data_IF_298099788150
#
_entry.id   IF_298099788150
#
_cell.length_a   1.000
_cell.length_b   1.000
_cell.length_c   1.000
_cell.angle_alpha   90.00
_cell.angle_beta   90.00
_cell.angle_gamma   90.00
#
_symmetry.space_group_name_H-M   'P 1'
#
loop_
_entity.id
_entity.type
_entity.pdbx_description
1 polymer ?
#
# COMPACT_ATOMS: atom_id res chain seq x y z
N UNK A 1 26.26 -3.89 -0.81
CA UNK A 1 24.72 -4.36 -0.87
C UNK A 1 23.87 -2.78 0.12
N UNK A 2 22.46 -2.76 -0.39
CA UNK A 2 21.93 -0.95 0.05
C UNK A 2 21.62 -0.74 1.50
N UNK A 3 22.22 -1.94 2.36
CA UNK A 3 21.52 -2.03 3.85
C UNK A 3 23.13 -2.22 4.27
N UNK A 4 24.41 -1.71 3.38
CA UNK A 4 25.89 -1.52 3.95
C UNK A 4 25.80 -0.42 5.03
N UNK A 5 26.02 -0.92 6.56
CA UNK A 5 25.94 0.38 7.85
C UNK A 5 26.83 1.39 7.54
N UNK A 6 27.92 0.74 6.78
CA UNK A 6 29.35 1.73 6.61
C UNK A 6 29.23 3.11 5.04
N UNK A 7 27.67 2.99 4.64
CA UNK A 7 27.33 3.28 3.40
C UNK A 7 26.06 4.46 3.33
N UNK A 8 26.18 5.19 3.06
CA UNK A 8 24.99 6.61 3.32
C UNK A 8 24.09 6.36 2.39
N UNK A 9 23.23 7.17 2.20
CA UNK A 9 21.97 7.20 1.00
C UNK A 9 22.74 8.19 -0.09
N UNK A 10 23.47 9.28 0.48
CA UNK A 10 24.30 10.05 -0.55
C UNK A 10 25.82 9.32 -1.58
N UNK A 11 26.03 8.43 -0.72
CA UNK A 11 27.30 7.23 -1.17
C UNK A 11 26.43 6.76 -2.18
N UNK A 12 25.05 6.11 -2.01
CA UNK A 12 24.54 5.19 -2.87
C UNK A 12 23.89 6.65 -4.13
N UNK A 13 23.49 7.67 -3.38
CA UNK A 13 22.98 8.59 -4.93
C UNK A 13 24.41 8.89 -6.08
N UNK A 14 25.33 9.18 -5.27
CA UNK A 14 26.50 9.39 -6.01
C UNK A 14 26.89 7.94 -7.10
N UNK A 15 26.67 7.10 -6.86
CA UNK A 15 27.45 5.62 -7.21
C UNK A 15 26.28 5.21 -8.50
N UNK A 16 25.12 5.76 -8.16
CA UNK A 16 23.90 5.93 -8.89
C UNK A 16 23.76 6.59 -10.08
N UNK A 17 24.42 8.18 -9.69
CA UNK A 17 24.42 9.13 -10.58
C UNK A 17 25.47 8.72 -11.68
N UNK A 18 26.82 8.11 -11.16
CA UNK A 18 28.24 7.61 -11.95
C UNK A 18 27.66 6.48 -12.96
N UNK A 19 26.71 5.32 -12.89
CA UNK A 19 26.26 4.40 -14.05
C UNK A 19 25.29 4.87 -14.57
N UNK A 20 24.74 3.41 -15.56
CA UNK A 20 23.83 3.30 -16.82
C UNK A 20 22.72 3.61 -15.87
N UNK A 21 22.76 3.54 -14.65
CA UNK A 21 21.13 3.11 -13.74
C UNK A 21 20.19 4.71 -13.99
N UNK A 22 20.78 5.67 -14.30
CA UNK A 22 19.83 7.08 -14.64
C UNK A 22 19.06 7.07 -16.01
N UNK A 23 19.58 6.33 -16.93
CA UNK A 23 19.15 6.05 -18.36
C UNK A 23 17.81 5.06 -18.16
N UNK A 24 18.21 3.73 -17.21
CA UNK A 24 17.28 3.17 -17.21
C UNK A 24 15.79 3.60 -16.09
N UNK A 25 16.72 4.51 -15.16
CA UNK A 25 15.61 4.99 -14.38
C UNK A 25 14.27 6.00 -14.98
N UNK A 26 14.99 6.62 -15.90
CA UNK A 26 14.62 7.50 -17.00
C UNK A 26 13.49 6.79 -17.44
N UNK A 27 13.75 5.89 -18.11
CA UNK A 27 13.39 5.10 -19.31
C UNK A 27 11.68 3.97 -18.41
N UNK A 28 12.33 3.74 -17.37
CA UNK A 28 10.78 2.81 -16.81
C UNK A 28 10.40 4.47 -16.19
N UNK A 29 10.71 5.32 -15.94
CA UNK A 29 9.28 6.27 -15.43
C UNK A 29 8.82 6.79 -16.56
N UNK A 30 9.29 6.97 -17.70
CA UNK A 30 8.63 7.23 -19.23
C UNK A 30 7.54 6.34 -19.78
N UNK A 31 7.78 5.14 -19.07
CA UNK A 31 5.98 4.05 -19.56
C UNK A 31 4.77 4.48 -17.97
N UNK A 32 5.42 4.99 -17.45
CA UNK A 32 4.17 5.66 -16.26
C UNK A 32 2.79 6.56 -16.90
N UNK A 33 1.83 6.11 -17.66
CA UNK A 33 0.94 7.56 -18.30
C UNK A 33 -0.42 7.60 -17.27
N UNK A 34 -0.30 8.72 -17.21
CA UNK A 34 -1.54 9.48 -16.87
C UNK A 34 -2.25 10.42 -18.13
N UNK A 35 -3.62 10.12 -18.30
CA UNK A 35 -4.04 10.86 -19.06
C UNK A 35 -4.14 11.95 -18.06
N UNK A 36 -3.74 13.09 -18.78
CA UNK A 36 -4.08 14.92 -18.58
C UNK A 36 -5.92 15.15 -18.75
N UNK A 37 -6.66 15.34 -19.75
CA UNK A 37 -7.92 14.93 -19.60
C UNK A 37 -8.56 14.07 -19.15
N UNK A 38 -8.36 13.09 -18.15
CA UNK A 38 -8.89 11.79 -17.81
C UNK A 38 -9.73 12.34 -16.33
N UNK A 39 -10.90 11.28 -16.57
CA UNK A 39 -12.26 11.91 -15.07
C UNK A 39 -11.08 11.44 -13.78
N UNK A 40 -11.92 12.36 -13.07
CA UNK A 40 -11.44 11.70 -11.39
C UNK A 40 -11.66 10.86 -10.82
N UNK A 41 -12.04 9.73 -11.74
CA UNK A 41 -12.09 8.70 -11.49
C UNK A 41 -10.99 7.57 -12.02
N UNK A 42 -10.44 8.62 -13.17
CA UNK A 42 -9.06 8.24 -13.41
C UNK A 42 -8.04 8.10 -12.66
N UNK A 43 -8.07 9.43 -12.07
CA UNK A 43 -6.76 10.15 -11.24
C UNK A 43 -7.01 9.26 -9.89
N UNK A 44 -8.25 8.90 -9.27
CA UNK A 44 -8.66 7.96 -8.55
C UNK A 44 -8.02 6.31 -8.52
N UNK A 45 -8.12 5.73 -9.31
CA UNK A 45 -7.63 4.91 -9.67
C UNK A 45 -5.69 4.47 -9.80
N UNK A 46 -5.87 5.89 -10.73
CA UNK A 46 -3.84 5.73 -10.34
C UNK A 46 -3.05 6.19 -9.11
N UNK A 47 -3.80 6.77 -8.10
CA UNK A 47 -3.51 6.94 -6.68
C UNK A 47 -3.68 5.36 -6.20
N UNK A 48 -4.31 4.95 -6.38
CA UNK A 48 -5.14 3.51 -5.81
C UNK A 48 -3.69 2.56 -6.39
N UNK A 49 -2.94 2.50 -7.68
CA UNK A 49 -2.30 2.09 -8.24
C UNK A 49 -0.97 2.71 -7.48
N UNK A 50 -0.61 3.76 -7.32
CA UNK A 50 0.35 4.71 -6.64
C UNK A 50 0.51 3.74 -4.95
N UNK A 51 -0.80 3.93 -3.98
CA UNK A 51 -0.56 3.68 -2.84
C UNK A 51 -0.57 1.79 -2.78
N UNK A 52 -0.92 1.23 -3.82
CA UNK A 52 -0.92 -0.12 -3.67
C UNK A 52 0.82 -0.58 -3.99
N UNK A 53 1.14 -0.04 -4.91
CA UNK A 53 2.85 -0.21 -5.31
C UNK A 53 3.55 0.24 -4.31
N UNK A 54 3.34 1.31 -3.50
CA UNK A 54 3.78 1.69 -1.76
C UNK A 54 4.00 0.94 -1.01
N UNK A 55 2.68 0.29 -0.72
CA UNK A 55 2.76 -0.77 0.35
C UNK A 55 3.51 -2.19 0.07
N UNK A 56 3.51 -2.84 -1.40
CA UNK A 56 4.11 -3.37 -1.54
C UNK A 56 5.78 -3.25 -1.33
N UNK A 57 6.31 -2.11 -1.84
CA UNK A 57 7.76 -1.87 -1.74
C UNK A 57 8.15 -1.74 -0.54
N UNK A 58 7.19 -1.19 0.34
CA UNK A 58 7.42 -1.17 1.97
C UNK A 58 7.81 -2.28 2.58
N UNK A 59 6.98 -3.49 2.58
CA UNK A 59 7.05 -4.85 2.82
C UNK A 59 8.26 -5.62 2.26
N UNK A 60 8.85 -5.29 0.94
CA UNK A 60 9.51 -5.98 0.41
C UNK A 60 10.90 -5.94 0.71
N UNK A 61 11.36 -5.67 2.29
CA UNK A 61 12.71 -5.44 2.65
C UNK A 61 12.98 -6.98 3.57
N UNK A 62 11.45 -7.54 3.89
CA UNK A 62 11.38 -8.59 4.74
C UNK A 62 12.46 -9.49 4.48
N UNK A 63 12.45 -10.52 5.26
CA UNK A 63 13.80 -11.65 5.32
C UNK A 63 13.55 -12.75 6.27
N UNK A 64 13.49 -13.88 5.80
CA UNK A 64 13.25 -15.47 6.16
C UNK A 64 13.97 -14.87 7.05
N UNK A 65 13.49 -15.73 8.51
CA UNK A 65 14.06 -15.71 9.78
C UNK A 65 14.78 -14.40 10.41
N UNK A 66 14.31 -13.72 10.09
CA UNK A 66 14.96 -11.91 10.72
C UNK A 66 13.83 -11.82 11.27
N UNK A 67 13.67 -10.67 12.41
CA UNK A 67 12.66 -9.49 12.64
C UNK A 67 12.14 -8.82 11.79
N UNK A 68 10.73 -8.76 11.98
CA UNK A 68 10.41 -7.41 10.62
C UNK A 68 10.80 -6.50 10.59
N UNK A 69 11.67 -6.18 9.53
CA UNK A 69 12.25 -4.59 9.30
C UNK A 69 10.86 -3.87 7.98
N UNK A 70 10.31 -2.36 8.43
CA UNK A 70 10.16 -1.44 7.50
C UNK A 70 11.63 -0.97 7.29
N UNK A 71 11.63 -0.28 5.92
CA UNK A 71 12.73 0.48 5.47
C UNK A 71 12.43 2.43 5.67
N UNK A 72 13.11 2.97 6.35
CA UNK A 72 12.42 3.90 6.47
C UNK A 72 12.42 4.86 5.37
N UNK A 73 12.92 4.71 4.12
CA UNK A 73 12.64 5.21 2.78
C UNK A 73 11.27 4.89 2.29
N UNK A 74 11.46 3.39 2.25
CA UNK A 74 10.56 3.28 1.44
C UNK A 74 9.25 3.22 1.93
N UNK A 75 8.52 3.24 3.47
CA UNK A 75 7.73 3.54 4.41
C UNK A 75 7.61 5.23 3.99
N UNK A 76 7.87 5.67 3.47
CA UNK A 76 7.59 7.10 3.34
C UNK A 76 6.57 7.11 1.92
N UNK A 77 7.12 6.23 0.88
CA UNK A 77 5.98 6.17 -0.09
C UNK A 77 4.57 5.99 0.52
N UNK A 78 3.95 4.84 1.43
CA UNK A 78 3.28 4.87 1.76
C UNK A 78 2.87 6.13 2.37
N UNK A 79 3.09 6.01 3.23
CA UNK A 79 2.72 7.70 4.33
C UNK A 79 2.33 8.90 3.33
N UNK A 80 3.04 9.29 2.48
CA UNK A 80 3.15 10.21 1.28
C UNK A 80 1.63 9.95 0.48
N UNK A 81 1.57 8.51 -0.18
CA UNK A 81 0.87 8.57 -1.11
C UNK A 81 -1.01 9.03 -0.65
N UNK A 82 -1.37 8.60 1.20
CA UNK A 82 -2.52 9.10 1.84
C UNK A 82 -2.82 10.57 1.50
N UNK A 83 -2.25 11.07 1.10
CA UNK A 83 -2.45 12.74 0.95
C UNK A 83 -3.24 13.26 -0.66
N UNK A 84 -2.69 12.30 -1.64
CA UNK A 84 -2.92 12.32 -2.71
C UNK A 84 -4.49 12.86 -2.96
N UNK A 85 -5.77 11.92 -2.45
CA UNK A 85 -7.28 12.53 -2.55
C UNK A 85 -7.13 13.76 -1.84
N UNK A 86 -6.34 14.47 -0.86
CA UNK A 86 -6.92 15.80 -0.35
C UNK A 86 -5.83 16.79 -1.41
N UNK A 87 -5.06 16.17 -1.84
CA UNK A 87 -4.34 17.24 -2.75
C UNK A 87 -4.82 17.22 -3.98
N UNK A 88 -5.76 16.36 -4.89
CA UNK A 88 -6.38 16.21 -5.85
C UNK A 88 -7.86 17.28 -5.38
N UNK A 89 -8.63 17.18 -4.39
CA UNK A 89 -9.37 18.00 -4.21
C UNK A 89 -9.44 19.65 -4.26
N UNK A 90 -7.79 20.19 -4.15
CA UNK A 90 -7.57 21.41 -4.07
C UNK A 90 -6.64 21.45 -6.34
N UNK A 91 -6.36 20.41 -6.69
CA UNK A 91 -5.89 20.74 -7.68
C UNK A 91 -6.89 20.56 -8.90
N UNK A 92 -7.40 21.64 -9.26
CA UNK A 92 -8.53 21.45 -9.95
C UNK A 92 -8.19 21.18 -11.58
N UNK A 93 -7.05 21.67 -11.83
CA UNK A 93 -6.11 20.76 -13.05
C UNK A 93 -5.53 19.76 -13.50
N UNK A 94 -6.56 19.00 -14.41
CA UNK A 94 -5.75 17.79 -14.38
C UNK A 94 -4.11 16.91 -14.76
N UNK A 95 -3.67 18.37 -15.65
CA UNK A 95 -2.17 18.65 -15.93
C UNK A 95 -1.63 18.54 -14.67
N UNK A 96 -1.84 19.20 -13.64
CA UNK A 96 -1.23 19.24 -12.21
C UNK A 96 -1.22 17.86 -11.58
N UNK A 97 -2.41 17.52 -11.61
CA UNK A 97 -2.91 16.41 -10.77
C UNK A 97 -1.79 15.14 -11.35
N UNK A 98 -2.02 15.09 -12.71
CA UNK A 98 -0.88 14.35 -13.63
C UNK A 98 0.56 14.33 -13.37
N UNK A 99 1.07 15.87 -13.43
CA UNK A 99 2.44 16.40 -13.04
C UNK A 99 3.07 15.25 -11.77
N UNK A 100 1.82 15.78 -10.54
CA UNK A 100 2.07 15.33 -9.53
C UNK A 100 2.24 13.72 -9.35
N UNK A 101 1.34 12.73 -10.00
CA UNK A 101 1.51 11.52 -9.84
C UNK A 101 2.88 10.99 -10.54
N UNK A 102 3.54 11.17 -11.80
CA UNK A 102 4.62 10.91 -12.33
C UNK A 102 5.78 11.59 -11.82
N UNK A 103 5.87 13.29 -10.71
CA UNK A 103 6.40 13.19 -9.75
C UNK A 103 6.90 12.02 -8.95
N UNK A 104 5.37 11.24 -7.84
CA UNK A 104 5.65 10.56 -7.17
C UNK A 104 6.20 9.40 -7.33
N UNK A 105 5.54 8.55 -9.14
CA UNK A 105 6.42 7.63 -9.39
C UNK A 105 7.33 7.45 -10.01
N UNK A 106 8.09 8.89 -10.22
CA UNK A 106 9.76 8.93 -10.04
C UNK A 106 10.17 8.91 -8.66
N UNK A 107 9.91 9.14 -7.64
CA UNK A 107 10.70 9.19 -6.55
C UNK A 107 10.29 7.17 -6.27
N UNK A 108 8.86 6.76 -6.13
CA UNK A 108 9.01 5.51 -6.15
C UNK A 108 9.95 4.64 -6.83
N UNK A 109 10.50 4.80 -7.97
CA UNK A 109 11.69 4.09 -9.16
C UNK A 109 12.97 4.52 -8.49
N UNK A 110 13.40 5.66 -8.40
CA UNK A 110 14.12 6.08 -7.50
C UNK A 110 14.71 5.72 -6.14
N UNK A 111 13.76 5.74 -5.21
CA UNK A 111 14.09 5.25 -3.99
C UNK A 111 14.18 3.68 -4.59
N UNK A 112 13.63 2.69 -4.95
CA UNK A 112 13.53 1.42 -5.04
C UNK A 112 14.91 1.17 -5.57
N UNK A 113 15.20 1.79 -6.69
CA UNK A 113 16.97 1.83 -7.12
C UNK A 113 17.96 2.01 -6.29
N UNK A 114 17.97 2.81 -5.59
CA UNK A 114 18.49 3.29 -4.39
C UNK A 114 18.70 2.13 -3.07
N UNK A 115 17.60 1.83 -2.56
CA UNK A 115 17.34 0.58 -1.70
C UNK A 115 18.02 -0.48 -2.22
N UNK A 116 18.42 -0.48 -3.08
CA UNK A 116 19.08 -1.66 -3.96
C UNK A 116 18.06 -2.94 -4.47
N UNK A 117 16.71 -2.31 -4.80
CA UNK A 117 16.02 -3.04 -6.01
C UNK A 117 15.68 -3.97 -4.71
N UNK A 118 14.65 -4.03 -3.84
CA UNK A 118 14.26 -4.79 -2.65
C UNK A 118 13.40 -5.61 -3.56
N UNK A 119 12.87 -7.03 -3.07
CA UNK A 119 12.61 -8.21 -3.40
C UNK A 119 11.37 -8.48 -3.09
N UNK A 120 10.36 -8.53 -3.74
CA UNK A 120 8.87 -8.99 -3.01
C UNK A 120 8.95 -10.37 -2.77
N UNK A 121 8.80 -10.59 -1.62
CA UNK A 121 8.02 -12.26 -1.02
C UNK A 121 7.12 -12.21 -0.77
N UNK A 122 6.09 -12.81 -1.69
CA UNK A 122 4.28 -12.68 -0.87
C UNK A 122 4.52 -13.36 0.01
N UNK A 123 5.52 -14.84 -0.10
CA UNK A 123 5.17 -16.18 0.93
C UNK A 123 5.67 -15.51 2.40
N UNK A 124 6.43 -14.74 2.37
CA UNK A 124 6.55 -14.56 3.55
C UNK A 124 5.71 -13.60 4.40
N UNK A 125 5.24 -12.43 3.44
CA UNK A 125 4.16 -11.59 3.67
C UNK A 125 2.78 -12.22 4.33
N UNK A 126 2.52 -13.26 3.95
CA UNK A 126 1.27 -14.13 3.95
C UNK A 126 1.66 -15.15 4.96
N UNK A 127 3.06 -15.06 5.05
CA UNK A 127 2.81 -15.99 6.36
C UNK A 127 2.66 -15.40 7.92
N UNK A 128 2.64 -14.70 7.93
CA UNK A 128 1.57 -14.10 9.26
C UNK A 128 0.23 -14.39 9.26
N UNK A 129 -0.33 -14.36 10.51
CA UNK A 129 -1.55 -14.55 11.26
C UNK A 129 -2.65 -13.15 10.43
N UNK A 130 -3.99 -13.74 9.79
CA UNK A 130 -4.73 -12.77 9.38
C UNK A 130 -5.01 -11.79 10.49
N UNK A 131 -5.00 -12.05 11.76
CA UNK A 131 -5.49 -11.81 13.04
C UNK A 131 -4.58 -10.99 13.94
N UNK A 132 -3.84 -10.69 13.42
CA UNK A 132 -2.43 -10.17 14.30
C UNK A 132 -3.12 -9.73 15.84
N UNK A 133 -2.38 -10.48 16.84
CA UNK A 133 -2.79 -9.75 18.24
C UNK A 133 -1.52 -8.93 18.56
N UNK A 134 -2.20 -7.73 19.66
CA UNK A 134 -1.18 -7.22 20.33
C UNK A 134 -0.72 -8.08 21.55
N UNK A 135 0.09 -7.66 21.85
CA UNK A 135 1.32 -8.46 23.29
C UNK A 135 0.54 -8.09 23.94
N UNK A 136 0.26 -9.94 24.22
CA UNK A 136 -0.73 -9.32 26.09
C UNK A 136 0.49 -8.85 26.88
N UNK A 137 0.25 -7.42 28.01
CA UNK A 137 0.74 -7.30 28.27
C UNK A 137 0.92 -8.27 29.68
N UNK A 138 2.53 -8.56 30.51
CA UNK A 138 2.77 -8.99 31.51
C UNK A 138 1.99 -8.82 32.80
N UNK A 139 1.07 -9.70 33.56
CA UNK A 139 0.14 -10.14 34.57
C UNK A 139 0.24 -8.73 35.50
N UNK A 140 1.33 -7.87 35.64
CA UNK A 140 1.87 -6.60 36.30
C UNK A 140 0.71 -5.55 35.88
N UNK A 141 0.25 -5.37 34.60
CA UNK A 141 -0.49 -4.74 34.08
C UNK A 141 -2.02 -4.73 34.27
N UNK A 142 -1.88 -5.91 34.72
CA UNK A 142 -3.50 -6.18 34.22
C UNK A 142 -4.67 -5.27 35.32
N UNK A 143 -3.63 -5.24 36.77
CA UNK A 143 -4.02 -4.26 37.97
C UNK A 143 -4.59 -2.73 37.31
N UNK A 144 -4.59 -2.26 36.73
CA UNK A 144 -4.72 -0.56 35.95
C UNK A 144 -6.32 -0.87 34.81
N UNK A 145 -6.47 -1.96 34.45
CA UNK A 145 -7.10 -1.97 33.52
C UNK A 145 -9.15 -2.42 33.71
N UNK A 146 -9.19 -2.33 35.06
CA UNK A 146 -10.43 -2.58 35.22
C UNK A 146 -11.75 -1.68 35.17
N UNK A 147 -11.25 -0.94 34.96
CA UNK A 147 -12.07 0.71 35.48
C UNK A 147 -12.33 1.15 34.09
N UNK A 148 -11.85 1.23 32.73
CA UNK A 148 -11.88 1.84 31.55
C UNK A 148 -12.15 0.55 30.89
N UNK A 149 -13.44 1.18 29.60
CA UNK A 149 -13.52 0.00 28.22
C UNK A 149 -14.40 -1.06 28.78
N UNK A 150 -15.94 -0.95 28.87
CA UNK A 150 -17.41 -2.06 28.13
C UNK A 150 -16.86 -0.99 26.94
N UNK A 151 -16.33 -1.42 26.02
CA UNK A 151 -16.74 -1.20 24.60
C UNK A 151 -17.12 -2.30 23.61
N UNK A 152 -18.12 -2.44 23.20
CA UNK A 152 -18.95 -3.44 22.60
C UNK A 152 -18.39 -3.98 21.10
N UNK A 153 -17.70 -5.11 21.40
CA UNK A 153 -17.14 -5.91 20.32
C UNK A 153 -18.15 -6.22 19.22
N UNK A 154 -17.77 -4.92 18.24
CA UNK A 154 -18.06 -5.49 16.91
C UNK A 154 -17.25 -5.78 15.75
N UNK A 155 -17.11 -6.70 15.22
CA UNK A 155 -16.28 -7.93 14.86
C UNK A 155 -15.45 -7.38 13.33
N UNK A 156 -15.28 -5.98 13.01
CA UNK A 156 -14.98 -5.84 11.72
C UNK A 156 -13.52 -4.30 11.30
N UNK A 157 -13.04 -4.36 12.27
CA UNK A 157 -11.48 -3.70 12.01
C UNK A 157 -10.39 -4.26 13.47
N UNK A 158 -10.05 -5.21 13.79
CA UNK A 158 -8.81 -5.33 14.67
C UNK A 158 -7.47 -4.49 13.98
N UNK A 159 -7.33 -3.37 12.73
CA UNK A 159 -6.11 -2.89 12.49
C UNK A 159 -6.53 -2.09 13.44
N UNK A 160 -7.61 -0.95 13.61
CA UNK A 160 -7.39 0.35 14.76
C UNK A 160 -7.26 -0.16 16.38
N UNK A 161 -7.30 -1.59 16.67
CA UNK A 161 -7.13 -2.12 18.02
C UNK A 161 -5.62 -1.81 18.21
N UNK A 162 -5.28 -2.31 17.29
CA UNK A 162 -3.47 -2.41 17.82
C UNK A 162 -3.06 -0.79 17.36
N UNK A 163 -3.08 0.08 16.36
CA UNK A 163 -2.64 0.98 16.37
C UNK A 163 -3.32 1.78 18.07
N UNK A 164 -4.58 1.60 18.38
CA UNK A 164 -5.02 2.10 19.46
C UNK A 164 -4.14 1.85 20.97
N UNK A 165 -3.63 0.11 20.58
CA UNK A 165 -3.32 -0.70 21.81
C UNK A 165 -1.73 0.08 21.73
N UNK A 166 -1.16 0.41 20.27
CA UNK A 166 0.07 1.40 20.12
C UNK A 166 -0.21 2.35 20.91
N UNK A 167 -0.65 3.28 20.34
CA UNK A 167 -0.87 4.72 21.13
C UNK A 167 -0.90 4.35 22.58
N UNK A 168 -1.24 3.66 23.64
CA UNK A 168 -0.88 3.54 25.08
C UNK A 168 0.29 2.74 25.20
N UNK A 169 1.16 2.19 24.44
CA UNK A 169 2.67 1.85 24.65
C UNK A 169 3.55 2.91 24.42
N UNK A 170 4.68 3.08 25.14
CA UNK A 170 5.51 4.36 24.24
C UNK A 170 6.06 4.56 22.67
N UNK A 171 5.28 3.33 22.29
CA UNK A 171 5.74 3.58 20.84
C UNK A 171 4.01 3.69 20.28
N UNK A 172 4.11 5.03 19.45
CA UNK A 172 3.46 5.58 18.90
C UNK A 172 3.10 4.70 18.02
N UNK A 173 1.82 4.84 17.06
CA UNK A 173 1.54 3.57 16.01
C UNK A 173 2.34 4.52 14.83
N UNK A 174 3.07 3.95 13.91
CA UNK A 174 3.76 4.39 13.15
C UNK A 174 3.44 5.18 12.10
N UNK A 175 3.39 6.50 11.09
CA UNK A 175 2.65 6.97 10.41
C UNK A 175 2.26 5.68 8.83
N UNK A 176 2.83 4.88 8.87
CA UNK A 176 2.61 4.31 7.72
C UNK A 176 1.42 2.95 8.24
N UNK A 177 1.85 2.58 9.65
CA UNK A 177 0.14 1.81 10.07
C UNK A 177 -0.77 2.79 9.99
N UNK A 178 -1.06 3.83 10.28
CA UNK A 178 -2.14 4.83 9.87
C UNK A 178 -2.25 4.65 8.53
N UNK A 179 -1.50 4.47 7.52
CA UNK A 179 -1.50 4.40 6.11
C UNK A 179 -1.97 3.36 5.37
N UNK A 180 -1.87 2.26 6.17
CA UNK A 180 -2.34 0.77 5.75
C UNK A 180 -3.56 0.82 6.35
N UNK A 181 -3.46 1.15 7.32
CA UNK A 181 -5.31 0.93 7.78
C UNK A 181 -6.19 2.13 7.15
N UNK A 182 -5.79 3.44 6.53
CA UNK A 182 -6.51 4.14 5.49
C UNK A 182 -6.58 3.28 4.08
N UNK A 183 -5.54 2.64 3.74
CA UNK A 183 -5.81 1.94 2.56
C UNK A 183 -6.73 1.16 2.24
N UNK A 184 -6.51 0.02 3.40
CA UNK A 184 -7.38 -0.94 3.58
C UNK A 184 -9.13 -0.79 3.59
N UNK A 185 -9.60 0.82 4.45
CA UNK A 185 -10.60 1.18 4.92
C UNK A 185 -11.62 1.33 3.31
N UNK A 186 -10.30 2.25 2.34
CA UNK A 186 -10.76 2.83 1.01
C UNK A 186 -10.68 2.08 0.37
N UNK A 187 -9.90 1.23 0.05
CA UNK A 187 -9.43 0.22 -1.34
C UNK A 187 -9.99 -1.31 -1.00
N UNK A 188 -9.49 -1.45 0.33
CA UNK A 188 -10.28 -2.85 0.85
C UNK A 188 -9.46 -4.20 0.54
N UNK A 189 -9.45 -5.52 -0.15
CA UNK A 189 -8.29 -6.34 0.12
C UNK A 189 -8.76 -6.99 -1.45
N UNK A 190 -7.35 -7.45 -2.05
CA UNK A 190 -7.65 -7.77 -3.31
C UNK A 190 -7.18 -8.92 -3.32
N UNK A 191 -7.53 -9.76 -4.02
CA UNK A 191 -8.08 -11.14 -4.17
C UNK A 191 -6.40 -11.79 -4.74
N UNK A 192 -6.29 -12.77 -4.16
CA UNK A 192 -4.94 -13.62 -5.02
C UNK A 192 -5.54 -13.59 -6.98
N UNK A 193 -4.24 -13.05 -7.54
CA UNK A 193 -4.24 -13.17 -8.72
C UNK A 193 -4.99 -11.35 -9.51
N UNK A 194 -5.55 -11.60 -8.83
CA UNK A 194 -6.44 -10.17 -9.46
C UNK A 194 -5.12 -8.40 -8.54
N UNK A 195 -3.85 -8.58 -8.38
CA UNK A 195 -3.27 -8.14 -8.02
C UNK A 195 -2.99 -6.41 -9.15
N UNK A 196 -3.04 -5.36 -9.20
CA UNK A 196 -3.02 -4.44 -10.25
C UNK A 196 -1.78 -4.59 -10.59
N UNK A 197 -1.58 -4.76 -12.46
CA UNK A 197 -0.28 -4.90 -13.04
C UNK A 197 0.14 -6.39 -12.89
N UNK A 198 -0.28 -6.85 -12.38
CA UNK A 198 0.35 -8.75 -12.28
C UNK A 198 -0.47 -9.55 -13.60
N UNK A 199 -0.80 -8.90 -14.54
CA UNK A 199 -1.23 -9.44 -15.65
C UNK A 199 -0.01 -10.04 -16.78
N UNK A 200 0.22 -11.21 -16.57
CA UNK A 200 1.61 -11.88 -17.58
C UNK A 200 0.44 -11.62 -18.80
N UNK A 201 1.91 -11.59 -20.07
CA UNK A 201 1.34 -11.03 -21.26
C UNK A 201 0.08 -11.89 -21.79
N UNK A 202 0.64 -13.58 -21.22
CA UNK A 202 -0.99 -14.10 -21.85
C UNK A 202 -1.96 -13.91 -21.67
N UNK A 203 -2.40 -13.26 -20.53
CA UNK A 203 -3.91 -12.92 -20.24
C UNK A 203 -4.49 -12.14 -20.78
N UNK A 204 -3.87 -11.20 -21.62
CA UNK A 204 -4.29 -9.94 -22.51
C UNK A 204 -5.02 -10.46 -23.75
N UNK A 205 -4.86 -11.97 -24.12
CA UNK A 205 -5.56 -12.66 -25.22
C UNK A 205 -7.45 -13.25 -24.61
N UNK A 206 -7.08 -13.55 -23.26
CA UNK A 206 -8.06 -13.92 -22.29
C UNK A 206 -9.09 -13.32 -22.10
N UNK A 207 -8.73 -12.13 -21.70
CA UNK A 207 -9.79 -11.31 -21.16
C UNK A 207 -10.19 -10.22 -22.54
N UNK A 208 -9.82 -10.60 -23.75
CA UNK A 208 -10.63 -10.46 -24.75
C UNK A 208 -11.83 -11.03 -24.94
N UNK A 209 -11.57 -12.34 -24.74
CA UNK A 209 -12.71 -13.25 -25.10
C UNK A 209 -13.39 -13.55 -23.86
N UNK A 210 -13.48 -13.33 -22.65
CA UNK A 210 -14.59 -13.11 -21.77
C UNK A 210 -15.49 -11.76 -21.68
N UNK A 211 -14.62 -10.51 -21.98
CA UNK A 211 -15.80 -9.64 -21.77
C UNK A 211 -17.11 -8.95 -22.73
N UNK A 212 -17.03 -10.12 -23.67
CA UNK A 212 -18.16 -10.17 -24.49
C UNK A 212 -19.93 -10.76 -24.06
N UNK A 213 -18.87 -11.78 -22.85
CA UNK A 213 -20.68 -12.76 -22.59
C UNK A 213 -20.68 -12.19 -21.08
N UNK A 214 -21.62 -11.41 -20.57
CA UNK A 214 -22.28 -11.30 -19.14
C UNK A 214 -22.45 -10.57 -18.39
N UNK A 215 -22.01 -8.92 -18.63
CA UNK A 215 -22.87 -8.20 -17.08
C UNK A 215 -24.54 -8.80 -17.37
N UNK A 216 -24.20 -9.45 -16.44
CA UNK A 216 -26.05 -9.26 -15.73
C UNK A 216 -25.85 -9.42 -14.10
N UNK A 217 -26.24 -8.19 -13.57
CA UNK A 217 -26.95 -8.40 -12.21
C UNK A 217 -26.34 -8.33 -11.21
N UNK A 218 -26.32 -7.69 -10.12
CA UNK A 218 -27.01 -7.44 -8.91
C UNK A 218 -28.16 -8.35 -8.59
N UNK A 219 -28.11 -9.28 -7.69
CA UNK A 219 -28.69 -9.87 -7.15
C UNK A 219 -29.07 -9.82 -5.47
N UNK A 220 -28.64 -8.81 -5.03
CA UNK A 220 -29.46 -9.29 -3.72
C UNK A 220 -31.09 -10.42 -3.63
N UNK A 221 -30.75 -11.44 -2.66
CA UNK A 221 -32.01 -12.02 -2.38
C UNK A 221 -31.71 -12.16 -1.05
N UNK A 222 -32.62 -11.58 -0.39
CA UNK A 222 -33.83 -11.39 1.31
C UNK A 222 -34.87 -11.55 0.83
N UNK A 223 -35.47 -12.75 0.87
CA UNK A 223 -36.63 -13.54 1.03
C UNK A 223 -37.81 -12.49 1.71
N UNK A 224 -39.01 -12.01 1.60
CA UNK A 224 -40.16 -11.86 2.18
C UNK A 224 -40.94 -11.70 0.97
N UNK A 225 -41.78 -12.80 1.56
CA UNK A 225 -43.68 -12.85 0.81
C UNK A 225 -44.33 -11.38 0.81
N UNK A 226 -45.21 -11.85 -0.05
CA UNK A 226 -46.86 -11.29 0.44
C UNK A 226 -47.51 -11.81 -0.01
N UNK A 227 -48.56 -12.39 0.80
CA UNK A 227 -49.46 -13.07 1.31
C UNK A 227 -51.09 -11.89 0.60
N UNK A 228 -51.54 -12.12 -0.30
CA UNK A 228 -53.28 -12.02 -0.86
C UNK A 228 -53.60 -11.79 -2.34
#
# INVERSE_FOLDING_TARGET
MPYDRSSTIYDWMAKFMKSDHPKEARRLISQYYVDEAGSDAEFDAKVEECIFASVLLTFATGKEGRKPRLDFFLMHLVTSSIFFPSLFGILKNGKHKADLLRGFVSNVVLLTILRGRPVMKPDLLMSYTDVPRPPVPSPVARMRRASAMRVRMRTTTRGREMIVSGCHSRLTPSKSDAGLVYAAEIYGDVAPGSAIGAFLRESVRAISRSRIRGRRRWTGAFLSEPRE
#
